data_IF_889000055185
#
_entry.id   IF_889000055185
#
_cell.length_a   1.000
_cell.length_b   1.000
_cell.length_c   1.000
_cell.angle_alpha   90.00
_cell.angle_beta   90.00
_cell.angle_gamma   90.00
#
_symmetry.space_group_name_H-M   'P 1'
#
loop_
_entity.id
_entity.type
_entity.pdbx_description
1 polymer ?
#
# COMPACT_ATOMS: atom_id res chain seq x y z
N UNK A 1 13.40 4.84 -3.49
CA UNK A 1 11.86 4.53 -3.31
C UNK A 1 11.92 3.21 -2.53
N UNK A 2 11.79 3.47 -1.29
CA UNK A 2 11.63 2.98 -0.10
C UNK A 2 10.76 3.56 0.83
N UNK A 3 9.66 4.77 0.89
CA UNK A 3 8.43 4.79 1.11
C UNK A 3 7.43 4.83 0.43
N UNK A 4 6.08 4.59 1.64
CA UNK A 4 4.96 4.74 0.66
C UNK A 4 4.64 6.11 -0.51
N UNK A 5 5.38 6.94 0.32
CA UNK A 5 5.44 8.59 -0.40
C UNK A 5 6.11 8.53 -1.50
N UNK A 6 7.44 8.06 -1.83
CA UNK A 6 8.20 7.79 -2.48
C UNK A 6 7.24 7.21 -3.72
N UNK A 7 6.36 5.76 -3.65
CA UNK A 7 5.99 5.04 -4.82
C UNK A 7 4.70 5.75 -5.06
N UNK A 8 3.91 6.72 -4.17
CA UNK A 8 2.79 7.20 -4.80
C UNK A 8 3.24 8.23 -5.53
N UNK A 9 4.21 8.99 -5.13
CA UNK A 9 4.70 10.20 -5.90
C UNK A 9 5.37 9.39 -7.34
N UNK A 10 5.94 8.46 -7.27
CA UNK A 10 6.62 8.05 -9.03
C UNK A 10 5.69 7.40 -9.65
N UNK A 11 4.39 7.25 -8.85
CA UNK A 11 3.48 6.51 -9.55
C UNK A 11 2.44 7.72 -10.56
N UNK A 12 2.37 8.44 -9.85
CA UNK A 12 1.33 10.14 -10.72
C UNK A 12 2.32 10.07 -11.29
N UNK A 13 3.98 10.96 -11.31
CA UNK A 13 4.89 10.83 -12.52
C UNK A 13 4.46 9.80 -13.72
N UNK A 14 4.83 8.65 -13.69
CA UNK A 14 4.23 7.25 -14.26
C UNK A 14 3.54 7.77 -15.02
N UNK A 15 2.27 8.04 -14.38
CA UNK A 15 0.72 8.54 -14.86
C UNK A 15 0.81 9.58 -16.07
N UNK A 16 1.33 10.57 -15.61
CA UNK A 16 1.33 11.29 -16.18
C UNK A 16 2.18 11.63 -17.54
N UNK A 17 3.73 10.81 -17.15
CA UNK A 17 4.61 11.01 -18.61
C UNK A 17 3.85 9.46 -19.46
N UNK A 18 3.19 8.71 -19.03
CA UNK A 18 1.82 7.92 -19.61
C UNK A 18 0.82 8.57 -20.38
N UNK A 19 0.21 9.18 -20.18
CA UNK A 19 -0.81 10.41 -20.82
C UNK A 19 -0.43 10.93 -21.62
N UNK A 20 1.15 11.45 -21.34
CA UNK A 20 1.64 12.38 -22.65
C UNK A 20 2.09 12.04 -23.52
N UNK A 21 2.89 10.77 -23.42
CA UNK A 21 3.43 9.54 -24.41
C UNK A 21 1.55 9.06 -25.52
N UNK A 22 0.98 8.80 -24.72
CA UNK A 22 -0.38 8.22 -25.62
C UNK A 22 -1.28 10.04 -26.52
N UNK A 23 -1.25 10.47 -25.43
CA UNK A 23 -1.93 11.69 -26.47
C UNK A 23 -0.61 12.37 -27.42
N UNK A 24 0.63 12.34 -27.72
CA UNK A 24 1.65 12.43 -28.77
C UNK A 24 1.54 11.22 -29.72
N UNK A 25 1.37 10.00 -29.32
CA UNK A 25 1.22 8.94 -30.03
C UNK A 25 -0.46 9.19 -31.06
N UNK A 26 -1.64 9.58 -30.49
CA UNK A 26 -2.38 9.95 -30.92
C UNK A 26 -2.45 10.77 -31.70
N UNK A 27 -1.53 12.02 -31.87
CA UNK A 27 -2.00 13.23 -33.02
C UNK A 27 -0.66 13.27 -34.30
N UNK A 28 -0.16 12.14 -33.66
CA UNK A 28 1.35 11.69 -34.42
C UNK A 28 0.53 11.21 -36.21
N UNK A 29 1.08 12.22 -37.10
CA UNK A 29 0.48 12.07 -38.54
C UNK A 29 1.58 11.54 -39.37
N UNK A 30 1.82 9.75 -40.68
CA UNK A 30 1.91 9.33 -40.93
C UNK A 30 2.62 9.62 -42.19
N UNK A 31 4.26 10.08 -41.32
CA UNK A 31 5.62 9.98 -42.49
C UNK A 31 6.58 9.19 -41.89
N UNK A 32 7.52 8.55 -43.02
CA UNK A 32 8.60 7.88 -42.58
C UNK A 32 9.57 8.20 -41.53
N UNK A 33 9.69 9.50 -41.48
CA UNK A 33 10.37 9.69 -40.44
C UNK A 33 9.53 9.62 -38.94
N UNK A 34 8.34 10.00 -39.29
CA UNK A 34 7.05 9.66 -37.91
C UNK A 34 7.77 8.42 -37.31
N UNK A 35 7.36 7.28 -38.36
CA UNK A 35 7.38 5.52 -38.15
C UNK A 35 8.87 5.41 -37.14
N UNK A 36 10.01 5.99 -37.33
CA UNK A 36 11.24 5.87 -36.32
C UNK A 36 10.59 5.99 -34.75
N UNK A 37 10.22 7.52 -35.11
CA UNK A 37 9.52 7.97 -33.98
C UNK A 37 9.23 7.12 -33.41
N UNK A 38 8.01 7.21 -33.31
CA UNK A 38 6.88 6.25 -33.33
C UNK A 38 7.24 5.28 -32.25
N UNK A 39 7.93 4.11 -33.44
CA UNK A 39 8.62 3.22 -32.87
C UNK A 39 9.00 3.38 -31.12
N UNK A 40 10.19 4.60 -31.17
CA UNK A 40 10.59 5.00 -29.97
C UNK A 40 9.74 5.19 -28.70
N UNK A 41 8.83 5.97 -29.07
CA UNK A 41 7.19 6.57 -28.52
C UNK A 41 7.04 5.65 -27.54
N UNK A 42 6.35 4.39 -28.71
CA UNK A 42 5.95 3.00 -28.30
C UNK A 42 6.42 2.17 -27.25
N UNK A 43 7.98 1.67 -27.65
CA UNK A 43 9.09 1.70 -26.70
C UNK A 43 8.91 2.39 -25.22
N UNK A 44 8.95 3.27 -25.27
CA UNK A 44 8.71 4.48 -23.94
C UNK A 44 7.81 3.98 -23.14
N UNK A 45 6.87 3.67 -24.27
CA UNK A 45 5.19 3.75 -23.84
C UNK A 45 5.34 2.17 -22.45
N UNK A 46 6.02 1.42 -23.19
CA UNK A 46 6.49 0.07 -22.70
C UNK A 46 6.91 0.21 -21.37
N UNK A 47 8.09 1.07 -21.53
CA UNK A 47 9.08 1.29 -20.75
C UNK A 47 8.60 1.69 -19.42
N UNK A 48 7.74 2.75 -19.13
CA UNK A 48 6.78 3.38 -18.20
C UNK A 48 5.88 2.05 -17.92
N UNK A 49 4.98 1.61 -18.48
CA UNK A 49 4.22 0.81 -18.27
C UNK A 49 4.51 -0.59 -17.43
N UNK A 50 5.74 -0.99 -17.76
CA UNK A 50 6.63 -1.38 -16.80
C UNK A 50 6.93 -1.31 -15.20
N UNK A 51 7.42 0.06 -15.47
CA UNK A 51 7.89 0.88 -14.44
C UNK A 51 6.57 0.96 -13.53
N UNK A 52 5.66 1.34 -13.92
CA UNK A 52 4.46 1.42 -13.25
C UNK A 52 4.04 0.22 -12.43
N UNK A 53 4.48 -1.07 -13.28
CA UNK A 53 3.73 -2.37 -12.18
C UNK A 53 4.62 -2.69 -11.40
N UNK A 54 6.17 -1.98 -11.47
CA UNK A 54 7.08 -2.28 -10.60
C UNK A 54 6.88 -1.47 -9.48
N UNK A 55 6.29 -0.71 -9.11
CA UNK A 55 6.02 0.68 -8.56
C UNK A 55 4.90 0.40 -7.45
N UNK A 56 3.49 0.06 -8.40
CA UNK A 56 2.23 -0.67 -7.32
C UNK A 56 2.64 -1.89 -6.80
N UNK A 57 3.60 -2.61 -7.25
CA UNK A 57 3.72 -3.60 -6.49
C UNK A 57 4.36 -3.23 -5.38
N UNK A 58 5.45 -2.63 -5.08
CA UNK A 58 6.06 -2.36 -4.18
C UNK A 58 5.50 -1.72 -3.13
N UNK A 59 4.65 -0.42 -3.90
CA UNK A 59 3.36 0.03 -2.62
C UNK A 59 2.92 -0.91 -2.41
N UNK A 60 2.35 -2.15 -2.63
CA UNK A 60 1.67 -3.11 -1.73
C UNK A 60 2.44 -4.03 -0.81
N UNK A 61 3.64 -4.02 -1.09
CA UNK A 61 4.23 -4.58 -0.23
C UNK A 61 4.60 -3.58 1.19
N UNK A 62 5.00 -2.44 0.98
CA UNK A 62 4.75 -1.33 1.72
C UNK A 62 3.95 -1.08 2.91
N UNK A 63 2.53 -1.09 2.18
CA UNK A 63 1.27 -1.12 2.52
C UNK A 63 1.25 -2.48 3.60
N UNK A 64 1.47 -3.25 3.40
CA UNK A 64 1.79 -4.67 3.91
C UNK A 64 2.31 -4.65 4.99
N UNK A 65 3.48 -4.27 5.05
CA UNK A 65 4.33 -3.99 6.27
C UNK A 65 3.84 -3.02 7.24
N UNK A 66 3.49 -1.72 6.68
CA UNK A 66 2.70 -0.64 8.13
C UNK A 66 1.59 -1.63 8.48
N UNK A 67 0.70 -1.83 7.54
CA UNK A 67 -0.40 -2.62 8.43
C UNK A 67 -0.03 -3.54 9.57
N UNK A 68 1.23 -4.39 9.47
CA UNK A 68 1.28 -5.48 10.21
C UNK A 68 2.15 -4.87 11.13
N UNK A 69 2.79 -3.63 11.01
CA UNK A 69 3.42 -2.46 12.36
C UNK A 69 2.50 -2.08 13.12
N UNK A 70 1.43 -1.56 12.28
CA UNK A 70 0.46 -0.95 12.66
C UNK A 70 -0.60 -2.21 14.16
N UNK A 71 -0.44 -3.18 13.40
CA UNK A 71 -1.27 -4.44 14.36
C UNK A 71 -0.08 -4.64 15.32
N UNK A 72 0.80 -4.80 15.30
CA UNK A 72 1.61 -5.29 16.16
C UNK A 72 1.77 -4.01 17.68
N UNK A 73 2.10 -2.77 17.26
CA UNK A 73 1.91 -1.75 17.59
C UNK A 73 0.81 -1.69 18.96
N UNK A 74 -0.45 -2.13 18.01
CA UNK A 74 -1.95 -2.05 18.77
C UNK A 74 -1.45 -3.00 19.47
N UNK A 75 -1.38 -4.33 19.58
CA UNK A 75 -1.46 -5.32 20.37
C UNK A 75 -0.45 -5.09 21.69
N UNK A 76 1.01 -4.90 21.35
CA UNK A 76 1.80 -4.31 22.29
C UNK A 76 1.28 -3.46 23.03
N UNK A 77 0.29 -1.97 22.69
CA UNK A 77 0.20 -1.27 23.78
C UNK A 77 -1.29 -1.95 24.29
N UNK A 78 -2.10 -2.57 23.73
CA UNK A 78 -3.03 -3.51 24.71
C UNK A 78 -2.64 -4.56 26.13
N UNK A 79 -1.33 -5.25 25.24
CA UNK A 79 -0.90 -5.78 25.91
C UNK A 79 -0.26 -5.20 27.12
N UNK A 80 0.33 -4.32 27.19
CA UNK A 80 1.19 -3.50 28.42
C UNK A 80 -0.36 -2.97 29.17
N UNK A 81 -1.45 -2.22 28.74
CA UNK A 81 -2.57 -1.62 29.36
C UNK A 81 -2.92 -2.70 29.93
N UNK A 82 -3.28 -3.91 29.83
CA UNK A 82 -3.76 -4.83 30.36
C UNK A 82 -2.85 -5.22 31.53
N UNK A 83 -1.73 -5.23 31.36
CA UNK A 83 -0.66 -5.52 32.25
C UNK A 83 -0.32 -4.55 33.27
N UNK A 84 -1.07 -3.38 33.10
CA UNK A 84 -0.63 -2.26 34.47
C UNK A 84 -2.18 -2.32 34.92
N UNK A 85 -3.45 -2.69 34.15
CA UNK A 85 -4.78 -2.96 34.53
C UNK A 85 -4.78 -3.89 35.78
N UNK A 86 -4.24 -5.07 35.14
CA UNK A 86 -4.02 -6.19 36.32
C UNK A 86 -3.74 -5.68 37.82
N UNK A 87 -2.52 -4.88 37.65
CA UNK A 87 -1.93 -4.70 39.02
C UNK A 87 -2.62 -3.27 39.91
N UNK A 88 -3.91 -2.67 39.30
CA UNK A 88 -4.82 -1.91 39.86
C UNK A 88 -6.24 -2.53 40.48
N UNK A 89 -6.93 -3.41 39.56
CA UNK A 89 -8.20 -3.85 39.45
C UNK A 89 -7.77 -4.56 40.68
N UNK A 90 -9.30 -5.43 41.08
CA UNK A 90 -9.44 -6.55 41.89
C UNK A 90 -9.55 -7.99 40.99
N UNK A 91 -8.56 -9.27 41.54
CA UNK A 91 -8.67 -10.21 40.73
C UNK A 91 -9.82 -10.69 39.99
N UNK A 92 -11.23 -10.82 41.05
CA UNK A 92 -12.51 -11.19 40.26
C UNK A 92 -13.02 -10.60 39.34
N UNK A 93 -12.78 -8.99 39.39
CA UNK A 93 -13.11 -7.84 38.40
C UNK A 93 -12.41 -8.21 37.20
N UNK A 94 -11.06 -8.50 36.95
CA UNK A 94 -10.27 -8.99 36.12
C UNK A 94 -11.21 -10.06 35.00
N UNK A 95 -10.75 -10.93 36.19
CA UNK A 95 -11.54 -12.57 35.47
C UNK A 95 -12.83 -12.36 35.10
N UNK A 96 -14.04 -11.57 35.88
CA UNK A 96 -15.08 -11.38 35.10
C UNK A 96 -15.09 -10.72 33.55
N UNK A 97 -14.04 -9.57 33.91
CA UNK A 97 -13.45 -9.15 31.97
C UNK A 97 -13.15 -9.90 31.12
N UNK A 98 -12.56 -10.73 31.48
CA UNK A 98 -11.92 -11.99 30.49
C UNK A 98 -12.56 -12.66 30.28
N UNK A 99 -13.67 -13.42 31.20
CA UNK A 99 -14.83 -14.23 30.70
C UNK A 99 -15.70 -13.35 29.75
N UNK A 100 -16.04 -12.16 30.05
CA UNK A 100 -17.08 -11.87 28.56
C UNK A 100 -15.84 -11.58 27.98
N UNK A 101 -14.65 -11.18 27.69
CA UNK A 101 -14.25 -10.65 26.54
C UNK A 101 -14.46 -12.32 25.60
N UNK A 102 -13.89 -13.19 25.96
CA UNK A 102 -13.85 -14.54 25.55
C UNK A 102 -15.70 -15.04 24.91
N UNK A 103 -16.22 -15.21 25.72
CA UNK A 103 -17.89 -15.19 25.29
C UNK A 103 -18.34 -14.19 24.08
N UNK A 104 -17.46 -13.20 24.00
CA UNK A 104 -18.12 -12.38 22.59
C UNK A 104 -16.90 -12.64 21.46
N UNK A 105 -15.83 -13.28 21.56
CA UNK A 105 -15.08 -13.74 20.74
C UNK A 105 -15.33 -15.06 20.16
N UNK A 106 -15.83 -16.15 21.31
CA UNK A 106 -16.59 -17.47 21.05
C UNK A 106 -17.75 -17.36 20.59
N UNK A 107 -18.85 -16.49 20.31
CA UNK A 107 -20.13 -16.29 20.15
C UNK A 107 -20.36 -15.78 18.59
N UNK A 108 -18.93 -15.67 17.66
CA UNK A 108 -19.27 -15.89 16.13
C UNK A 108 -19.17 -17.16 15.90
N UNK A 109 -20.04 -18.44 15.89
CA UNK A 109 -20.02 -19.84 15.53
C UNK A 109 -21.19 -19.59 14.86
#
# INVERSE_FOLDING_TARGET
MNTIHDCLSQLVIAEETQISIEDQLAKSNSSSEWSVWRKKAENALRVVKAKRRIITARLAVLRHIEKENNMQLHQQHNDYLVAELKKIVTPSSFECCVRRATEKLGGFN
#
